data_IF_159613126201
#
_entry.id   IF_159613126201
#
_cell.length_a   1.000
_cell.length_b   1.000
_cell.length_c   1.000
_cell.angle_alpha   90.00
_cell.angle_beta   90.00
_cell.angle_gamma   90.00
#
_symmetry.space_group_name_H-M   'P 1'
#
loop_
_entity.id
_entity.type
_entity.pdbx_description
1 polymer ?
#
# COMPACT_ATOMS: atom_id res chain seq x y z
N UNK A 1 6.80 -9.85 -52.36
CA UNK A 1 6.01 -9.01 -52.13
C UNK A 1 5.53 -9.11 -50.86
N UNK A 2 5.95 -8.23 -50.19
CA UNK A 2 5.96 -8.22 -48.34
C UNK A 2 6.37 -7.97 -47.54
N UNK A 3 6.30 -6.21 -48.01
CA UNK A 3 7.03 -5.42 -46.81
C UNK A 3 5.59 -3.99 -47.23
N UNK A 4 4.56 -4.18 -47.36
CA UNK A 4 4.06 -2.86 -47.08
C UNK A 4 3.09 -2.64 -45.57
N UNK A 5 2.40 -4.32 -45.38
CA UNK A 5 1.62 -4.17 -44.12
C UNK A 5 2.31 -4.00 -42.71
N UNK A 6 3.53 -3.97 -42.92
CA UNK A 6 4.48 -3.58 -41.36
C UNK A 6 4.89 -1.73 -41.29
N UNK A 7 4.82 -1.00 -42.68
CA UNK A 7 5.35 0.46 -42.84
C UNK A 7 3.94 0.76 -42.52
N UNK A 8 2.72 0.53 -43.08
CA UNK A 8 1.20 0.99 -42.59
C UNK A 8 1.06 1.11 -40.74
N UNK A 9 1.41 0.35 -40.49
CA UNK A 9 1.23 0.33 -38.94
C UNK A 9 1.72 0.80 -38.31
N UNK A 10 3.25 1.46 -38.53
CA UNK A 10 4.30 1.92 -37.82
C UNK A 10 3.74 3.39 -38.27
N UNK A 11 3.45 4.11 -39.37
CA UNK A 11 3.02 5.59 -39.76
C UNK A 11 1.52 5.46 -38.78
N UNK A 12 0.62 4.62 -38.99
CA UNK A 12 -0.39 4.64 -37.86
C UNK A 12 -0.23 4.92 -36.27
N UNK A 13 0.72 4.03 -35.97
CA UNK A 13 2.01 4.77 -34.33
C UNK A 13 2.15 5.98 -34.26
N UNK A 14 2.67 6.40 -35.04
CA UNK A 14 3.55 7.53 -35.29
C UNK A 14 2.53 8.56 -35.35
N UNK A 15 1.10 8.78 -36.24
CA UNK A 15 0.49 9.67 -35.91
C UNK A 15 0.05 9.71 -34.94
N UNK A 16 -0.72 8.57 -34.48
CA UNK A 16 -1.43 8.27 -32.67
C UNK A 16 -1.13 8.74 -31.97
N UNK A 17 0.72 8.55 -31.76
CA UNK A 17 1.63 9.67 -31.27
C UNK A 17 1.98 11.30 -30.80
N UNK A 18 1.82 11.07 -32.41
CA UNK A 18 1.63 12.72 -32.60
C UNK A 18 0.65 13.45 -31.89
N UNK A 19 -0.36 12.76 -32.96
CA UNK A 19 -1.90 13.70 -32.07
C UNK A 19 -1.95 13.85 -30.67
N UNK A 20 -1.78 12.92 -29.91
CA UNK A 20 -1.81 12.85 -28.66
C UNK A 20 -0.68 13.40 -27.85
N UNK A 21 0.86 13.58 -28.11
CA UNK A 21 1.76 15.02 -28.23
C UNK A 21 0.87 16.52 -28.36
N UNK A 22 0.52 16.35 -29.57
CA UNK A 22 -0.09 17.59 -29.79
C UNK A 22 -1.29 18.48 -29.08
N UNK A 23 -2.63 16.83 -28.49
CA UNK A 23 -3.21 17.17 -27.31
C UNK A 23 -2.52 17.75 -26.33
N UNK A 24 -1.99 17.06 -25.71
CA UNK A 24 -1.10 17.76 -24.31
C UNK A 24 -0.58 18.81 -24.75
N UNK A 25 0.29 19.41 -25.96
CA UNK A 25 0.84 20.80 -25.74
C UNK A 25 -0.19 21.92 -25.73
N UNK A 26 -1.39 21.38 -26.18
CA UNK A 26 -2.63 22.34 -26.34
C UNK A 26 -2.92 22.25 -24.63
N UNK A 27 -3.48 21.61 -24.37
CA UNK A 27 -4.20 21.74 -22.54
C UNK A 27 -2.83 21.79 -21.96
N UNK A 28 -1.59 22.10 -22.34
CA UNK A 28 -0.62 21.97 -21.66
C UNK A 28 -0.89 24.27 -21.11
N UNK A 29 -1.18 24.75 -22.51
CA UNK A 29 -0.98 26.13 -23.18
C UNK A 29 -2.16 26.59 -22.30
N UNK A 30 -3.60 25.56 -22.32
CA UNK A 30 -4.95 26.66 -21.33
C UNK A 30 -4.68 26.41 -19.71
N UNK A 31 -3.90 25.68 -19.50
CA UNK A 31 -3.28 25.52 -18.07
C UNK A 31 -2.58 26.60 -18.17
N UNK A 32 -1.90 26.75 -18.56
CA UNK A 32 -0.73 28.17 -18.45
C UNK A 32 -1.71 29.43 -18.45
N UNK A 33 -2.23 29.77 -19.74
CA UNK A 33 -3.40 30.88 -20.12
C UNK A 33 -4.44 30.92 -18.45
N UNK A 34 -4.73 29.94 -18.04
CA UNK A 34 -5.43 29.91 -17.41
C UNK A 34 -4.74 30.42 -15.92
N UNK A 35 -3.71 29.99 -15.51
CA UNK A 35 -2.81 30.06 -14.43
C UNK A 35 -2.40 31.50 -14.62
N UNK A 36 -1.79 32.43 -15.66
CA UNK A 36 -1.78 33.60 -15.61
C UNK A 36 -2.82 34.71 -15.48
N UNK A 37 -4.31 34.11 -15.94
CA UNK A 37 -5.30 35.35 -15.98
C UNK A 37 -5.60 35.21 -14.13
N UNK A 38 -5.36 34.13 -13.61
CA UNK A 38 -6.01 33.51 -12.08
C UNK A 38 -4.92 34.23 -10.98
N UNK A 39 -3.28 33.93 -11.78
CA UNK A 39 -2.14 34.48 -10.39
C UNK A 39 -1.40 35.41 -11.23
N UNK A 40 -1.62 36.20 -12.35
CA UNK A 40 -0.75 36.99 -13.18
C UNK A 40 0.44 36.55 -13.47
N UNK A 41 1.01 37.16 -13.88
CA UNK A 41 2.65 36.73 -14.66
C UNK A 41 3.44 35.72 -13.69
N UNK A 42 3.83 35.00 -13.99
CA UNK A 42 4.78 33.71 -12.77
C UNK A 42 6.14 34.84 -13.47
N UNK A 43 6.98 35.34 -11.87
CA UNK A 43 8.16 35.58 -11.96
C UNK A 43 8.95 34.52 -12.55
N UNK A 44 9.93 35.51 -13.45
CA UNK A 44 11.31 34.59 -14.52
C UNK A 44 12.32 33.92 -13.41
N UNK A 45 11.67 33.87 -12.59
CA UNK A 45 12.51 32.63 -11.27
C UNK A 45 11.53 31.30 -10.96
N UNK A 46 10.66 31.32 -11.54
CA UNK A 46 9.97 29.96 -11.23
C UNK A 46 8.91 29.54 -9.56
N UNK A 47 9.70 30.54 -8.95
CA UNK A 47 8.85 30.57 -7.37
C UNK A 47 8.31 32.21 -7.00
N UNK A 48 6.81 31.57 -7.01
CA UNK A 48 5.88 32.44 -5.89
C UNK A 48 6.52 33.10 -4.72
N UNK A 49 6.64 33.87 -4.65
CA UNK A 49 6.91 34.91 -3.39
C UNK A 49 6.06 34.32 -2.20
N UNK A 50 6.46 33.71 -1.43
CA UNK A 50 5.64 33.29 -0.48
C UNK A 50 4.90 34.57 -0.05
N UNK A 51 3.78 34.66 0.09
CA UNK A 51 3.31 35.76 1.40
C UNK A 51 3.44 35.32 2.21
N UNK A 52 4.00 36.07 3.35
CA UNK A 52 4.53 36.40 4.65
C UNK A 52 3.52 35.58 5.60
N UNK A 53 2.47 34.83 5.81
CA UNK A 53 1.55 34.96 6.84
C UNK A 53 1.72 33.81 7.69
N UNK A 54 2.52 34.27 9.32
CA UNK A 54 2.61 33.66 10.50
C UNK A 54 1.61 32.56 10.47
N UNK A 55 2.67 31.22 10.56
CA UNK A 55 1.57 29.94 10.82
C UNK A 55 0.54 30.29 11.99
N UNK A 56 -0.79 29.81 12.05
CA UNK A 56 -1.57 29.59 12.84
C UNK A 56 -1.44 28.61 13.02
N UNK A 57 -1.37 27.80 15.00
CA UNK A 57 -1.42 26.86 15.57
C UNK A 57 -2.41 26.25 14.80
N UNK A 58 -2.14 24.71 14.89
CA UNK A 58 -3.19 23.94 14.55
C UNK A 58 -4.23 23.58 15.50
N UNK A 59 -5.76 23.44 15.41
CA UNK A 59 -6.79 24.04 16.12
C UNK A 59 -6.31 22.71 17.09
N UNK A 60 -5.96 21.43 17.12
CA UNK A 60 -5.27 20.82 18.17
C UNK A 60 -4.06 20.32 19.08
N UNK A 61 -3.75 21.18 18.71
CA UNK A 61 -2.75 22.16 20.05
C UNK A 61 -3.23 22.47 21.34
N UNK A 62 -3.56 21.58 22.09
CA UNK A 62 -3.67 22.30 23.70
C UNK A 62 -2.81 22.87 24.82
N UNK A 63 -2.49 23.71 24.82
CA UNK A 63 -1.40 24.50 25.82
C UNK A 63 -1.54 23.28 26.81
N UNK A 64 -0.09 22.96 27.22
CA UNK A 64 -0.34 21.91 28.72
C UNK A 64 -0.36 22.74 29.55
N UNK A 65 -0.98 22.71 30.50
CA UNK A 65 -1.31 23.43 31.60
C UNK A 65 -0.23 22.94 32.70
N UNK A 66 0.61 24.04 32.96
CA UNK A 66 1.51 23.51 34.24
C UNK A 66 1.15 23.09 35.18
N UNK A 67 1.99 21.97 35.57
CA UNK A 67 1.50 21.21 36.73
C UNK A 67 2.07 21.85 38.00
N UNK A 68 1.60 22.48 38.79
CA UNK A 68 2.18 22.76 40.25
C UNK A 68 2.66 21.85 41.32
N UNK A 69 3.97 22.32 41.98
CA UNK A 69 4.95 21.74 42.89
C UNK A 69 4.91 20.87 43.40
N UNK A 70 5.78 20.14 43.46
CA UNK A 70 6.32 19.22 44.72
C UNK A 70 5.68 19.53 46.15
N UNK A 71 4.88 18.80 46.83
CA UNK A 71 5.04 18.70 48.24
C UNK A 71 5.43 17.40 48.68
N UNK A 72 6.37 17.62 49.70
CA UNK A 72 7.25 16.79 50.45
C UNK A 72 6.13 16.20 51.66
N UNK A 73 5.71 14.77 51.78
CA UNK A 73 5.70 14.36 53.48
C UNK A 73 4.55 12.74 53.04
N UNK A 74 5.58 11.94 53.57
CA UNK A 74 5.43 10.53 53.99
C UNK A 74 3.53 9.91 54.11
N UNK A 75 3.73 8.90 54.23
CA UNK A 75 3.83 7.60 54.99
C UNK A 75 2.89 6.64 54.83
N UNK A 76 3.62 5.40 54.20
CA UNK A 76 3.47 4.01 54.07
C UNK A 76 1.90 3.32 54.10
N UNK A 77 2.29 2.31 52.97
CA UNK A 77 1.82 1.05 53.34
C UNK A 77 0.63 0.55 52.14
N UNK A 78 -0.13 -0.75 51.87
CA UNK A 78 0.97 -1.68 51.59
C UNK A 78 0.87 -1.82 49.50
N UNK A 79 1.74 -3.00 49.83
CA UNK A 79 2.04 -4.17 48.44
C UNK A 79 0.23 -5.02 48.33
N UNK A 80 -0.24 -4.79 47.29
CA UNK A 80 -1.03 -6.47 47.03
C UNK A 80 -0.19 -6.82 46.15
N UNK A 81 -0.25 -8.42 45.93
CA UNK A 81 0.18 -9.17 45.22
C UNK A 81 -0.24 -9.66 44.06
N UNK A 82 1.04 -9.29 42.61
CA UNK A 82 0.42 -9.78 41.89
C UNK A 82 0.20 -11.46 41.60
N UNK A 83 -1.24 -11.74 41.13
CA UNK A 83 -1.56 -13.11 40.75
C UNK A 83 -0.51 -13.38 39.75
N UNK A 84 0.27 -14.97 39.74
CA UNK A 84 1.14 -15.46 38.73
C UNK A 84 -0.44 -15.62 38.03
N UNK A 85 0.16 -15.98 36.43
CA UNK A 85 -0.36 -16.66 35.71
C UNK A 85 0.43 -17.34 34.96
N UNK A 86 -0.18 -18.51 35.30
CA UNK A 86 0.86 -19.94 34.83
C UNK A 86 0.20 -20.16 32.96
N UNK A 87 1.71 -20.13 32.43
CA UNK A 87 1.61 -21.19 31.82
C UNK A 87 1.68 -22.69 32.03
N UNK A 88 1.41 -23.36 31.57
CA UNK A 88 1.00 -24.36 29.76
C UNK A 88 -0.05 -24.90 29.15
N UNK A 89 -0.23 -24.67 28.19
CA UNK A 89 -1.16 -25.71 27.13
C UNK A 89 -0.70 -25.53 25.88
N UNK A 90 -0.35 -26.29 24.99
CA UNK A 90 -0.07 -26.54 23.62
C UNK A 90 -1.05 -26.30 22.96
N UNK A 91 -1.54 -25.12 22.44
CA UNK A 91 -2.66 -25.39 21.54
C UNK A 91 -2.04 -25.58 20.12
N UNK A 92 -2.67 -26.66 20.06
CA UNK A 92 -2.17 -27.53 18.26
C UNK A 92 -2.21 -26.23 17.08
N UNK A 93 -2.15 -26.11 15.93
CA UNK A 93 -2.57 -25.27 15.26
C UNK A 93 -3.86 -25.74 14.41
N UNK A 94 -4.75 -25.03 14.96
CA UNK A 94 -6.02 -25.11 14.18
C UNK A 94 -6.39 -24.97 12.84
N UNK A 95 -6.91 -26.18 11.97
CA UNK A 95 -7.39 -25.79 10.56
C UNK A 95 -7.81 -24.80 10.58
N UNK A 96 -8.08 -23.86 9.38
CA UNK A 96 -8.93 -22.83 8.72
C UNK A 96 -10.32 -23.21 8.94
N UNK A 97 -10.74 -23.70 9.92
CA UNK A 97 -12.45 -23.58 9.56
C UNK A 97 -13.09 -22.17 9.67
N UNK A 98 -13.23 -22.38 8.71
CA UNK A 98 -14.40 -21.25 8.13
C UNK A 98 -15.69 -21.19 9.47
N UNK A 99 -14.84 -19.88 10.25
CA UNK A 99 -16.08 -19.03 11.05
C UNK A 99 -17.62 -18.28 10.71
N UNK A 100 -17.61 -18.47 9.15
CA UNK A 100 -18.78 -17.58 8.90
C UNK A 100 -19.23 -17.90 7.23
N UNK A 101 -18.89 -19.27 7.27
CA UNK A 101 -19.64 -19.85 5.76
C UNK A 101 -19.31 -20.15 4.48
N UNK A 102 -18.38 -18.70 4.82
CA UNK A 102 -18.34 -18.15 3.59
C UNK A 102 -16.49 -18.55 2.72
N UNK A 103 -16.50 -19.35 1.70
CA UNK A 103 -15.27 -19.65 1.00
C UNK A 103 -14.68 -18.96 1.05
N UNK A 104 -13.00 -19.24 1.36
CA UNK A 104 -12.22 -18.16 1.38
C UNK A 104 -11.73 -17.23 0.14
N UNK A 105 -11.60 -15.99 0.25
CA UNK A 105 -11.60 -15.26 -1.25
C UNK A 105 -10.03 -15.58 -1.32
N UNK A 106 -9.93 -15.80 -3.10
CA UNK A 106 -9.04 -16.35 -3.72
C UNK A 106 -8.37 -14.93 -3.63
N UNK A 107 -6.38 -15.12 -3.11
CA UNK A 107 -5.02 -14.08 -3.84
C UNK A 107 -5.43 -13.87 -5.21
N UNK A 108 -5.64 -13.07 -5.58
CA UNK A 108 -5.41 -12.25 -7.34
C UNK A 108 -4.41 -12.75 -8.35
N UNK A 109 -4.73 -13.68 -9.36
CA UNK A 109 -4.23 -14.43 -10.25
C UNK A 109 -2.65 -13.80 -9.69
N UNK A 110 -2.52 -12.62 -10.95
CA UNK A 110 -1.10 -11.70 -11.00
C UNK A 110 -0.49 -11.52 -10.22
N UNK A 111 -1.00 -11.66 -8.69
CA UNK A 111 0.00 -11.73 -7.61
C UNK A 111 0.86 -13.40 -6.84
N UNK A 112 -0.08 -14.50 -7.60
CA UNK A 112 0.19 -15.76 -7.44
C UNK A 112 1.01 -15.79 -8.64
N UNK A 113 1.31 -15.69 -10.04
CA UNK A 113 2.01 -15.55 -11.10
C UNK A 113 3.61 -14.85 -10.49
N UNK A 114 3.08 -13.85 -10.04
CA UNK A 114 4.58 -13.04 -10.29
C UNK A 114 5.21 -13.83 -8.89
N UNK A 115 4.45 -13.94 -7.71
CA UNK A 115 5.23 -14.44 -6.24
C UNK A 115 5.09 -16.09 -6.29
N UNK A 116 4.94 -17.12 -7.64
CA UNK A 116 5.11 -18.39 -7.44
C UNK A 116 6.38 -19.14 -6.96
N UNK A 117 7.40 -18.24 -6.69
CA UNK A 117 8.68 -18.69 -6.40
C UNK A 117 8.82 -18.29 -4.58
N UNK A 118 7.69 -17.90 -4.25
CA UNK A 118 7.82 -17.56 -3.06
C UNK A 118 6.49 -17.73 -2.45
N UNK A 119 6.19 -18.88 -2.27
CA UNK A 119 4.76 -19.32 -0.91
C UNK A 119 4.29 -19.40 -0.53
N UNK A 120 4.89 -18.68 0.46
CA UNK A 120 5.10 -18.14 2.05
C UNK A 120 4.47 -16.97 2.17
N UNK A 121 5.01 -16.25 0.69
CA UNK A 121 4.15 -14.86 0.71
C UNK A 121 2.75 -14.69 -0.06
N UNK A 122 2.49 -15.60 -0.58
CA UNK A 122 1.05 -16.29 -1.19
C UNK A 122 0.27 -16.87 0.34
N UNK A 123 0.78 -17.30 0.47
CA UNK A 123 -0.12 -17.77 1.84
C UNK A 123 -0.62 -16.72 3.25
N UNK A 124 0.71 -15.62 3.11
CA UNK A 124 0.92 -14.38 4.20
C UNK A 124 -0.51 -13.70 3.54
N UNK A 125 -0.78 -13.48 2.25
CA UNK A 125 -1.69 -12.14 1.46
C UNK A 125 -2.77 -13.63 1.54
N UNK A 126 -2.93 -14.48 1.40
CA UNK A 126 -4.48 -15.56 2.08
C UNK A 126 -4.35 -15.08 3.19
N UNK A 127 -3.44 -15.29 4.32
CA UNK A 127 -4.63 -14.87 5.46
C UNK A 127 -4.77 -13.88 5.86
N UNK A 128 -4.26 -12.86 5.01
CA UNK A 128 -4.54 -10.92 5.11
C UNK A 128 -6.33 -11.32 5.01
N UNK A 129 -6.98 -11.74 3.94
CA UNK A 129 -7.65 -11.86 3.24
C UNK A 129 -8.73 -12.37 3.95
N UNK A 130 -8.65 -13.36 4.62
CA UNK A 130 -9.14 -14.53 5.50
C UNK A 130 -9.38 -13.45 6.55
N UNK A 131 -8.63 -13.14 7.29
CA UNK A 131 -8.82 -11.84 8.20
C UNK A 131 -9.96 -10.97 7.95
N UNK A 132 -9.88 -10.44 6.52
CA UNK A 132 -10.50 -9.47 6.11
C UNK A 132 -12.12 -9.57 6.49
N UNK A 133 -12.11 -11.03 5.80
CA UNK A 133 -13.65 -11.69 5.82
C UNK A 133 -14.58 -11.70 6.63
N UNK A 134 -13.62 -11.62 8.58
CA UNK A 134 -14.38 -11.87 9.29
C UNK A 134 -14.65 -10.07 10.10
N UNK A 135 -14.14 -9.02 9.34
CA UNK A 135 -14.42 -7.82 9.87
C UNK A 135 -13.91 -6.99 8.49
N UNK A 136 -15.07 -7.47 8.06
CA UNK A 136 -15.14 -6.54 6.27
C UNK A 136 -15.49 -4.88 6.35
N UNK A 137 -15.09 -3.73 5.80
CA UNK A 137 -15.48 -2.68 5.64
C UNK A 137 -17.21 -2.60 4.89
N UNK A 138 -18.25 -2.59 5.54
CA UNK A 138 -19.28 -2.69 5.18
C UNK A 138 -19.71 -1.62 4.08
N UNK A 139 -19.49 -0.46 4.00
CA UNK A 139 -19.54 0.69 2.64
C UNK A 139 -18.93 0.36 1.76
N UNK A 140 -17.75 -0.11 1.66
CA UNK A 140 -17.17 -0.30 0.92
C UNK A 140 -15.84 -1.76 0.86
N UNK A 141 -16.75 -2.99 0.45
CA UNK A 141 -16.12 -4.48 0.96
C UNK A 141 -14.76 -4.52 0.34
N UNK A 142 -15.04 -4.35 -1.21
CA UNK A 142 -14.19 -4.26 -2.30
C UNK A 142 -12.90 -3.73 -1.97
N UNK A 143 -13.03 -2.00 -2.07
CA UNK A 143 -11.54 -1.27 -1.71
C UNK A 143 -11.26 -1.53 -0.28
N UNK A 144 -11.83 -1.56 0.90
CA UNK A 144 -11.31 -2.27 1.84
C UNK A 144 -10.10 -3.61 1.78
N UNK A 145 -10.31 -4.69 0.96
CA UNK A 145 -9.64 -5.53 0.60
C UNK A 145 -8.45 -5.36 0.02
N UNK A 146 -8.56 -4.32 -1.25
CA UNK A 146 -7.33 -3.88 -1.87
C UNK A 146 -6.48 -2.83 -0.78
N UNK A 147 -6.93 -2.79 0.28
CA UNK A 147 -6.07 -1.69 1.48
C UNK A 147 -5.50 -2.64 2.12
N UNK A 148 -5.99 -3.88 2.38
CA UNK A 148 -5.62 -5.10 3.29
C UNK A 148 -4.34 -5.55 2.68
N UNK A 149 -4.54 -6.08 1.19
CA UNK A 149 -3.53 -6.46 0.13
C UNK A 149 -2.09 -5.47 0.22
N UNK A 150 -2.64 -4.19 -0.07
CA UNK A 150 -1.20 -3.13 -0.15
C UNK A 150 -0.57 -2.88 1.00
N UNK A 151 -1.45 -2.70 1.99
CA UNK A 151 -0.76 -3.14 3.46
C UNK A 151 -0.02 -4.15 3.78
N UNK A 152 -0.10 -5.19 3.36
CA UNK A 152 0.42 -6.43 3.76
C UNK A 152 1.56 -6.56 2.50
N UNK A 153 1.44 -5.97 1.61
CA UNK A 153 2.65 -5.78 0.16
C UNK A 153 3.51 -4.64 0.67
N UNK A 154 2.93 -3.82 1.62
CA UNK A 154 3.84 -3.21 1.54
C UNK A 154 4.64 -3.04 3.05
N UNK A 155 4.34 -3.93 3.93
CA UNK A 155 5.19 -5.21 4.61
C UNK A 155 6.20 -6.03 4.30
N UNK A 156 5.93 -6.44 2.83
CA UNK A 156 6.34 -7.65 2.43
C UNK A 156 7.83 -6.80 1.61
N UNK A 157 7.45 -5.44 1.20
CA UNK A 157 8.56 -4.70 0.90
C UNK A 157 9.71 -4.16 1.23
N UNK A 158 9.30 -4.01 2.28
CA UNK A 158 10.02 -3.37 4.28
C UNK A 158 11.13 -4.52 4.65
N UNK A 159 10.48 -5.70 4.65
CA UNK A 159 11.27 -7.11 5.23
C UNK A 159 12.21 -7.31 4.15
N UNK A 160 11.88 -7.34 2.62
CA UNK A 160 13.16 -7.77 1.61
C UNK A 160 14.00 -6.40 1.82
N UNK A 161 13.52 -5.44 1.87
CA UNK A 161 15.03 -4.32 2.50
C UNK A 161 15.56 -4.84 3.42
N UNK A 162 15.25 -5.37 4.63
CA UNK A 162 15.97 -5.85 5.43
C UNK A 162 17.13 -6.36 5.49
N UNK A 163 15.97 -7.30 4.41
CA UNK A 163 16.76 -8.86 4.09
C UNK A 163 17.87 -8.31 3.01
N UNK A 164 18.23 -7.34 2.15
CA UNK A 164 18.92 -7.31 1.64
C UNK A 164 19.95 -6.56 1.71
N UNK A 165 19.78 -5.68 2.92
CA UNK A 165 20.52 -5.23 4.34
C UNK A 165 21.57 -5.55 4.84
N UNK A 166 21.31 -6.73 5.31
CA UNK A 166 21.84 -7.93 6.48
C UNK A 166 22.49 -8.74 4.93
N UNK A 167 22.02 -9.13 4.07
CA UNK A 167 22.42 -9.88 2.39
C UNK A 167 23.94 -8.75 2.62
N UNK A 168 23.89 -7.93 2.16
CA UNK A 168 24.97 -6.81 1.83
C UNK A 168 26.35 -6.81 3.00
N UNK A 169 25.60 -6.73 4.38
CA UNK A 169 26.31 -6.65 5.71
C UNK A 169 26.82 -7.99 5.93
N UNK A 170 26.51 -9.24 5.24
CA UNK A 170 27.09 -10.40 5.14
C UNK A 170 28.17 -11.23 4.42
N UNK A 171 27.86 -10.16 3.42
CA UNK A 171 29.06 -9.97 1.91
C UNK A 171 29.23 -11.46 1.18
N UNK A 172 27.57 -12.28 1.47
CA UNK A 172 27.45 -13.61 0.22
C UNK A 172 26.69 -12.51 -0.61
N UNK A 173 27.67 -12.81 -1.97
CA UNK A 173 26.90 -12.56 -2.96
C UNK A 173 25.83 -13.39 -3.60
N UNK A 174 25.61 -14.60 -3.53
CA UNK A 174 24.15 -15.00 -3.64
C UNK A 174 23.07 -14.72 -2.59
N UNK A 175 23.35 -14.29 -1.52
CA UNK A 175 22.31 -13.81 -0.29
C UNK A 175 21.80 -12.78 -1.09
N UNK A 176 22.66 -11.67 -1.72
CA UNK A 176 22.47 -10.85 -1.73
C UNK A 176 21.33 -10.35 -3.06
N UNK A 177 22.24 -11.24 -4.12
CA UNK A 177 21.50 -11.47 -5.76
C UNK A 177 19.83 -12.08 -5.22
N UNK A 178 19.66 -12.89 -4.17
CA UNK A 178 18.32 -13.71 -3.88
C UNK A 178 17.29 -12.68 -3.31
N UNK A 179 18.33 -11.40 -2.43
CA UNK A 179 17.29 -10.14 -1.47
C UNK A 179 16.83 -9.34 -2.62
N UNK A 180 17.66 -9.15 -3.87
CA UNK A 180 17.39 -8.17 -5.02
C UNK A 180 16.31 -8.41 -6.01
N UNK A 181 16.05 -9.93 -6.15
CA UNK A 181 15.10 -10.66 -6.54
C UNK A 181 13.60 -10.48 -5.88
N UNK A 182 13.81 -10.98 -4.49
CA UNK A 182 12.85 -10.80 -3.74
C UNK A 182 12.51 -9.13 -3.44
N UNK A 183 12.89 -8.24 -3.20
CA UNK A 183 12.79 -7.01 -3.03
C UNK A 183 11.84 -6.20 -4.45
N UNK A 184 12.63 -6.70 -5.43
CA UNK A 184 11.89 -6.27 -6.55
C UNK A 184 10.70 -6.92 -7.11
N UNK A 185 10.45 -8.51 -6.98
CA UNK A 185 9.24 -9.00 -7.14
C UNK A 185 8.24 -8.65 -6.02
N UNK A 186 8.28 -8.04 -4.81
CA UNK A 186 7.49 -7.33 -3.56
C UNK A 186 6.81 -5.97 -3.83
N UNK A 187 8.08 -5.26 -5.05
CA UNK A 187 7.62 -4.18 -5.31
C UNK A 187 6.72 -4.19 -6.61
N UNK A 188 7.14 -5.19 -7.50
CA UNK A 188 6.08 -5.39 -8.92
C UNK A 188 4.88 -5.76 -7.98
N UNK A 189 4.84 -6.92 -7.24
CA UNK A 189 3.26 -7.30 -6.48
C UNK A 189 2.56 -6.21 -6.10
N UNK A 190 2.72 -4.79 -5.47
CA UNK A 190 2.06 -3.70 -4.72
C UNK A 190 1.90 -2.98 -5.95
N UNK A 191 2.67 -2.73 -7.05
CA UNK A 191 2.03 -2.13 -8.08
C UNK A 191 1.24 -2.33 -9.21
N UNK A 192 0.19 -1.47 -9.02
CA UNK A 192 -1.47 -1.39 -9.95
C UNK A 192 -1.19 -1.57 -11.03
N UNK A 193 -0.32 -1.33 -11.93
CA UNK A 193 -0.09 -1.64 -13.28
C UNK A 193 0.35 -3.58 -13.45
N UNK A 194 1.02 -4.31 -12.44
CA UNK A 194 1.53 -5.05 -12.68
C UNK A 194 0.99 -6.21 -11.76
N UNK A 195 1.48 -6.32 -10.39
CA UNK A 195 0.98 -7.50 -9.08
C UNK A 195 -0.80 -7.12 -8.74
N UNK A 196 -1.07 -6.14 -8.81
CA UNK A 196 -2.02 -5.36 -8.58
C UNK A 196 -3.13 -5.01 -9.61
N UNK A 197 -2.79 -5.38 -10.88
CA UNK A 197 -3.59 -5.19 -12.34
C UNK A 197 -5.12 -5.99 -12.47
N UNK A 198 -5.14 -7.13 -12.29
CA UNK A 198 -6.18 -8.14 -12.26
C UNK A 198 -6.54 -8.61 -11.14
N UNK A 199 -7.69 -7.73 -10.94
CA UNK A 199 -8.28 -7.66 -9.36
C UNK A 199 -9.79 -8.79 -9.47
N UNK A 200 -9.84 -8.95 -10.94
CA UNK A 200 -11.35 -9.59 -11.27
C UNK A 200 -12.17 -10.50 -10.05
N UNK A 201 -11.18 -11.84 -9.83
CA UNK A 201 -11.41 -12.84 -9.00
C UNK A 201 -11.74 -12.15 -7.58
N UNK A 202 -11.34 -11.50 -7.03
CA UNK A 202 -11.25 -10.60 -6.43
C UNK A 202 -12.68 -10.15 -6.13
N UNK A 203 -13.14 -9.10 -6.90
CA UNK A 203 -13.97 -8.40 -7.02
C UNK A 203 -15.48 -9.40 -7.15
N UNK A 204 -15.14 -9.78 -7.93
CA UNK A 204 -16.43 -11.48 -8.11
C UNK A 204 -16.45 -12.03 -6.56
N UNK A 205 -15.96 -12.54 -6.24
CA UNK A 205 -16.08 -13.14 -5.01
C UNK A 205 -17.01 -12.09 -3.98
N UNK A 206 -16.01 -10.69 -4.25
CA UNK A 206 -17.06 -9.50 -2.75
C UNK A 206 -18.25 -9.68 -3.55
N UNK A 207 -18.68 -9.34 -5.12
CA UNK A 207 -19.60 -8.60 -5.48
C UNK A 207 -20.95 -10.04 -4.95
N UNK A 208 -20.53 -11.45 -5.01
CA UNK A 208 -21.19 -12.49 -5.26
C UNK A 208 -21.69 -12.34 -3.27
N UNK A 209 -20.62 -12.06 -2.66
CA UNK A 209 -20.93 -12.28 -1.32
C UNK A 209 -21.38 -11.42 -0.59
N UNK A 210 -21.79 -9.78 -1.02
CA UNK A 210 -21.57 -8.67 -0.72
C UNK A 210 -22.79 -8.15 0.86
N UNK A 211 -23.83 -9.05 0.01
CA UNK A 211 -24.74 -9.52 1.11
C UNK A 211 -24.42 -9.91 2.75
N UNK A 212 -23.33 -10.61 2.61
CA UNK A 212 -23.24 -11.55 3.50
C UNK A 212 -21.74 -10.50 4.14
N UNK A 213 -21.13 -9.41 3.82
CA UNK A 213 -20.07 -8.65 4.39
C UNK A 213 -20.81 -7.26 4.69
N UNK A 214 -22.04 -7.08 4.67
CA UNK A 214 -22.49 -5.76 5.23
C UNK A 214 -23.40 -6.17 6.49
#
# INVERSE_FOLDING_TARGET
>A
MSDTSGSHYIALAQRLAETRAAQLLRDLQLINERTQRELGPLPHGGLLEHVKRKPKPAPWVQPVQPVPALDDNAHTAPRVPMPKRKDPAMSKPMPPSIENGLPAPPVPQKLRELLRDYPELIQRLQDVLDDYIRKPNPLIPFDGAIWALEGRLESFISEAREELDLAHASGDANAVKMAEEKERLTRHARSRNRGMSDLDQLWNYIETHKESLI
#
